data_IF_633213552991
#
_entry.id   IF_633213552991
#
_cell.length_a   1.000
_cell.length_b   1.000
_cell.length_c   1.000
_cell.angle_alpha   90.00
_cell.angle_beta   90.00
_cell.angle_gamma   90.00
#
_symmetry.space_group_name_H-M   'P 1'
#
loop_
_entity.id
_entity.type
_entity.pdbx_description
1 polymer ?
#
# COMPACT_ATOMS: atom_id res chain seq x y z
N UNK A 1 -7.93 -14.56 1.50
CA UNK A 1 -7.41 -13.79 -0.15
C UNK A 1 -7.06 -12.52 0.37
N UNK A 2 -5.98 -11.84 0.72
CA UNK A 2 -6.21 -10.41 0.04
C UNK A 2 -7.01 -10.03 -0.86
N UNK A 3 -7.84 -8.96 -1.33
CA UNK A 3 -8.54 -8.68 -2.33
C UNK A 3 -7.30 -8.35 -3.45
N UNK A 4 -7.07 -8.46 -4.57
CA UNK A 4 -5.72 -8.37 -5.70
C UNK A 4 -4.85 -9.41 -5.57
N UNK A 5 -4.51 -10.11 -4.61
CA UNK A 5 -3.39 -10.75 -4.39
C UNK A 5 -3.45 -12.10 -5.37
N UNK A 6 -2.78 -11.95 -6.50
CA UNK A 6 -2.61 -13.31 -7.20
C UNK A 6 -1.29 -14.46 -6.57
N UNK A 7 -1.50 -15.14 -5.85
CA UNK A 7 -0.39 -15.76 -5.62
C UNK A 7 0.04 -17.01 -6.99
N UNK A 8 -0.05 -16.81 -8.26
CA UNK A 8 0.58 -17.09 -9.14
C UNK A 8 1.17 -16.31 -10.13
N UNK A 9 0.79 -14.67 -9.64
CA UNK A 9 1.46 -13.87 -10.40
C UNK A 9 3.10 -13.94 -9.43
N UNK A 10 4.30 -14.15 -10.87
CA UNK A 10 5.25 -14.29 -10.28
C UNK A 10 5.83 -13.03 -10.53
N UNK A 11 5.55 -12.22 -11.04
CA UNK A 11 5.95 -10.26 -11.55
C UNK A 11 5.71 -9.45 -10.11
N UNK A 12 6.56 -8.98 -9.40
CA UNK A 12 6.35 -8.21 -8.21
C UNK A 12 6.00 -7.40 -8.46
N UNK A 13 5.96 -6.26 -9.22
CA UNK A 13 5.63 -5.13 -10.08
C UNK A 13 4.22 -5.47 -10.02
N UNK A 14 3.55 -6.80 -10.78
CA UNK A 14 1.89 -6.52 -11.25
C UNK A 14 1.20 -6.86 -9.85
N UNK A 15 1.98 -8.19 -9.12
CA UNK A 15 1.16 -8.75 -7.96
C UNK A 15 1.16 -6.86 -7.03
N UNK A 16 2.26 -6.02 -6.89
CA UNK A 16 1.93 -5.13 -6.14
C UNK A 16 0.67 -3.45 -6.57
N UNK A 17 0.62 -4.17 -8.24
CA UNK A 17 -0.07 -3.58 -8.66
C UNK A 17 -1.61 -3.28 -8.64
N UNK A 18 -1.83 -5.00 -8.83
CA UNK A 18 -3.23 -5.72 -7.90
C UNK A 18 -3.59 -4.99 -7.22
N UNK A 19 -2.54 -5.41 -5.50
CA UNK A 19 -2.71 -4.94 -4.35
C UNK A 19 -3.23 -3.53 -3.98
N UNK A 20 -2.12 -2.43 -4.91
CA UNK A 20 -2.37 -1.02 -5.17
C UNK A 20 -4.23 -0.97 -5.61
N UNK A 21 -4.84 -1.03 -6.54
CA UNK A 21 -5.68 -1.17 -7.66
C UNK A 21 -7.20 -1.32 -6.29
N UNK A 22 -6.94 -2.46 -5.30
CA UNK A 22 -7.37 -3.13 -4.54
C UNK A 22 -7.87 -2.13 -3.46
N UNK A 23 -6.41 -1.81 -2.85
CA UNK A 23 -6.63 -0.96 -1.88
C UNK A 23 -7.20 0.77 -2.14
N UNK A 24 -7.07 0.75 -3.77
CA UNK A 24 -7.47 2.46 -3.65
C UNK A 24 -9.14 2.22 -4.17
N UNK A 25 -9.71 1.43 -4.58
CA UNK A 25 -11.07 1.02 -5.33
C UNK A 25 -11.70 0.76 -3.70
N UNK A 26 -11.08 0.19 -2.69
CA UNK A 26 -11.58 0.22 -1.33
C UNK A 26 -12.06 1.13 -0.76
N UNK A 27 -11.15 2.67 -1.11
CA UNK A 27 -10.44 3.62 0.05
C UNK A 27 -11.66 4.45 -0.84
N UNK A 28 -11.80 4.80 -2.22
CA UNK A 28 -12.84 5.30 -2.60
C UNK A 28 -14.19 5.00 -2.25
N UNK A 29 -14.13 3.62 -2.09
CA UNK A 29 -15.92 3.40 -1.26
C UNK A 29 -15.75 3.02 0.01
N UNK A 30 -14.71 3.98 1.05
CA UNK A 30 -14.84 3.35 2.15
C UNK A 30 -14.29 4.83 2.58
N UNK A 31 -14.70 6.13 2.43
CA UNK A 31 -13.56 7.58 2.32
C UNK A 31 -13.16 7.45 4.11
N UNK A 32 -14.35 7.34 4.69
CA UNK A 32 -14.20 7.59 6.49
C UNK A 32 -13.25 6.43 7.00
N UNK A 33 -13.38 5.09 6.98
CA UNK A 33 -12.71 4.24 7.35
C UNK A 33 -10.97 5.11 6.54
N UNK A 34 -11.08 4.68 5.55
CA UNK A 34 -9.67 4.77 4.90
C UNK A 34 -9.01 6.13 5.70
N UNK A 35 -9.30 7.06 5.93
CA UNK A 35 -9.44 8.45 7.06
C UNK A 35 -8.59 7.88 8.58
N UNK A 36 -9.67 7.05 8.90
CA UNK A 36 -9.31 6.56 10.21
C UNK A 36 -8.15 5.48 10.22
N UNK A 37 -7.99 4.83 8.98
CA UNK A 37 -6.72 4.04 8.93
C UNK A 37 -5.04 4.58 8.98
N UNK A 38 -4.78 5.71 8.12
CA UNK A 38 -4.30 6.83 7.70
C UNK A 38 -3.93 7.16 9.58
N UNK A 39 -4.95 7.85 10.09
CA UNK A 39 -4.84 8.54 11.63
C UNK A 39 -4.38 7.58 12.92
N UNK A 40 -4.75 6.12 12.22
CA UNK A 40 -3.91 5.08 12.93
C UNK A 40 -2.76 4.81 12.93
N UNK A 41 -2.09 4.42 11.80
CA UNK A 41 -1.15 4.31 11.35
C UNK A 41 -0.09 5.02 11.95
N UNK A 42 0.03 6.46 12.47
CA UNK A 42 0.64 7.13 13.22
C UNK A 42 0.63 7.03 14.39
N UNK A 43 -0.47 6.67 15.10
CA UNK A 43 -0.48 6.56 16.38
C UNK A 43 -0.15 5.81 17.02
N UNK A 44 1.07 5.73 18.20
CA UNK A 44 1.86 4.92 19.34
C UNK A 44 0.89 4.02 19.77
N UNK A 45 -0.18 4.06 19.68
CA UNK A 45 -1.41 3.08 19.65
C UNK A 45 -1.68 1.61 18.71
N UNK A 46 -0.84 1.55 17.78
CA UNK A 46 -0.69 0.39 17.46
C UNK A 46 0.94 -0.04 17.55
N UNK A 47 0.50 -1.01 18.81
CA UNK A 47 1.71 -2.09 19.18
C UNK A 47 2.46 -2.96 18.14
N UNK A 48 3.86 -2.80 18.35
CA UNK A 48 4.49 -4.16 17.73
C UNK A 48 3.68 -5.67 17.70
N UNK A 49 3.00 -5.72 19.06
CA UNK A 49 2.35 -7.06 19.14
C UNK A 49 1.22 -6.70 18.09
N UNK A 50 0.49 -5.85 17.99
CA UNK A 50 -0.37 -5.45 16.55
C UNK A 50 -0.14 -5.78 15.57
N UNK A 51 1.19 -4.93 15.28
CA UNK A 51 1.89 -5.12 13.68
C UNK A 51 2.32 -6.94 13.28
N UNK A 52 2.70 -7.23 14.34
CA UNK A 52 3.46 -8.72 14.36
C UNK A 52 2.07 -9.77 13.91
N UNK A 53 1.01 -9.32 15.07
CA UNK A 53 -0.39 -10.37 14.45
C UNK A 53 -0.53 -10.33 13.05
N UNK A 54 -0.76 -8.86 12.74
CA UNK A 54 -0.74 -8.84 11.04
C UNK A 54 -0.35 -9.32 10.32
N UNK A 55 1.03 -9.31 10.61
CA UNK A 55 2.00 -10.15 9.63
C UNK A 55 1.69 -11.42 9.48
N UNK A 56 1.84 -11.70 11.00
CA UNK A 56 1.16 -13.77 10.93
C UNK A 56 0.51 -14.13 10.05
N UNK A 57 -1.42 -13.22 10.08
CA UNK A 57 -2.43 -13.68 9.23
C UNK A 57 -2.20 -13.01 8.09
N UNK A 58 -0.98 -12.35 7.06
CA UNK A 58 -0.86 -12.64 6.11
C UNK A 58 0.49 -12.68 5.37
N UNK A 59 1.07 -13.84 5.49
CA UNK A 59 2.62 -13.71 5.21
C UNK A 59 2.79 -13.88 3.30
N UNK A 60 1.84 -14.17 2.43
CA UNK A 60 1.91 -13.60 1.59
C UNK A 60 2.21 -12.24 0.81
N UNK A 61 1.66 -11.40 2.13
CA UNK A 61 1.75 -10.16 1.72
C UNK A 61 3.52 -9.46 2.30
N UNK A 62 3.40 -10.26 3.34
CA UNK A 62 5.39 -10.02 4.05
C UNK A 62 6.12 -10.92 2.90
N UNK A 63 5.86 -11.54 2.45
CA UNK A 63 6.82 -12.01 1.51
C UNK A 63 6.94 -11.32 -0.12
N UNK A 64 5.92 -10.64 -0.19
CA UNK A 64 6.32 -10.05 -1.37
C UNK A 64 6.23 -8.41 -1.22
N UNK A 65 6.20 -8.05 -0.03
CA UNK A 65 7.28 -6.61 0.77
C UNK A 65 8.74 -7.00 0.89
N UNK A 66 9.00 -8.32 1.24
CA UNK A 66 10.34 -8.33 1.24
C UNK A 66 11.17 -8.69 -0.16
N UNK A 67 10.19 -9.06 -1.10
CA UNK A 67 10.90 -9.22 -2.52
C UNK A 67 10.98 -8.09 -3.18
N UNK A 68 9.88 -7.12 -2.71
CA UNK A 68 9.27 -5.53 -3.75
C UNK A 68 9.83 -4.20 -3.35
N UNK A 69 10.15 -4.11 -1.78
CA UNK A 69 10.41 -3.03 -1.35
C UNK A 69 11.43 -2.61 -1.17
N UNK A 70 12.28 -1.62 -1.33
CA UNK A 70 13.34 -1.21 -0.79
C UNK A 70 14.15 -1.56 0.64
N UNK A 71 15.13 -1.46 1.14
CA UNK A 71 15.84 -2.32 2.42
C UNK A 71 15.55 -1.68 3.77
N UNK A 72 15.68 -0.11 3.18
CA UNK A 72 15.58 0.85 3.93
C UNK A 72 14.24 0.93 4.55
N UNK A 73 13.02 0.89 3.72
CA UNK A 73 11.50 0.97 4.08
C UNK A 73 11.14 -0.51 4.65
N UNK A 74 12.04 -1.64 5.06
CA UNK A 74 12.06 -2.65 5.64
C UNK A 74 12.40 -2.58 7.16
N UNK A 75 13.64 -1.63 7.25
CA UNK A 75 14.08 -1.70 8.44
C UNK A 75 13.30 -1.24 9.81
N UNK A 76 13.25 -1.61 11.33
CA UNK A 76 12.91 -0.97 11.98
C UNK A 76 12.82 1.08 12.64
N UNK A 77 13.60 1.24 11.71
CA UNK A 77 13.96 2.66 12.04
C UNK A 77 12.74 3.34 10.81
N UNK A 78 12.47 3.17 9.67
CA UNK A 78 12.04 3.73 8.71
C UNK A 78 10.91 3.05 8.07
N UNK A 79 10.67 1.88 8.51
CA UNK A 79 9.40 1.22 8.06
C UNK A 79 7.96 2.17 8.56
N UNK A 80 7.91 2.94 9.88
CA UNK A 80 6.90 3.67 9.58
C UNK A 80 6.48 4.49 9.22
N UNK A 81 7.84 5.20 8.76
CA UNK A 81 8.17 5.96 7.67
C UNK A 81 7.37 5.65 6.07
N UNK A 82 7.98 4.58 5.69
CA UNK A 82 7.65 3.68 4.51
C UNK A 82 5.90 3.71 4.50
N UNK A 83 5.62 3.11 5.23
CA UNK A 83 4.34 3.23 5.32
C UNK A 83 2.93 4.29 5.16
N UNK A 84 3.73 5.31 6.01
CA UNK A 84 3.29 6.81 6.03
C UNK A 84 3.14 7.78 4.43
N UNK A 85 4.21 7.40 3.88
CA UNK A 85 4.56 7.46 2.42
C UNK A 85 3.69 6.47 1.72
N UNK A 86 3.86 5.39 1.48
CA UNK A 86 2.27 4.68 0.80
C UNK A 86 0.93 5.42 1.60
N UNK A 87 0.82 5.47 2.22
CA UNK A 87 -0.90 6.00 2.71
C UNK A 87 -0.67 7.25 2.19
N UNK A 88 0.28 8.18 2.10
CA UNK A 88 -0.24 9.78 2.19
C UNK A 88 -0.42 9.75 0.06
N UNK A 89 0.21 8.77 -0.28
CA UNK A 89 0.03 8.57 -1.80
C UNK A 89 -1.29 7.69 -2.31
N UNK A 90 -1.28 6.78 -1.72
CA UNK A 90 -2.84 6.23 -1.94
C UNK A 90 -4.05 7.56 -1.57
N UNK A 91 -3.74 8.06 -0.41
CA UNK A 91 -4.84 9.27 -0.19
C UNK A 91 -5.23 10.50 -1.30
N UNK A 92 -3.94 11.08 -1.72
CA UNK A 92 -4.08 11.85 -2.17
C UNK A 92 -5.08 11.05 -4.04
N UNK A 93 -4.14 9.67 -4.87
CA UNK A 93 -5.10 9.17 -5.78
C UNK A 93 -6.58 9.04 -4.96
N UNK A 94 -6.81 8.68 -4.06
CA UNK A 94 -8.15 8.31 -3.29
C UNK A 94 -9.01 9.83 -3.80
N UNK A 95 -8.34 10.45 -2.90
CA UNK A 95 -8.93 11.63 -3.14
C UNK A 95 -9.62 12.65 -4.82
N UNK A 96 -8.24 12.16 -5.52
CA UNK A 96 -8.68 12.57 -7.10
C UNK A 96 -9.47 11.89 -7.84
N UNK A 97 -9.09 10.19 -7.61
CA UNK A 97 -10.19 9.52 -8.26
C UNK A 97 -11.60 9.25 -7.56
N UNK A 98 -12.00 9.81 -6.44
CA UNK A 98 -13.05 10.35 -6.08
C UNK A 98 -14.05 11.62 -6.73
N UNK A 99 -12.82 12.50 -6.88
CA UNK A 99 -13.71 13.70 -7.37
C UNK A 99 -13.83 13.79 -8.95
N UNK A 100 -12.49 13.23 -9.64
CA UNK A 100 -13.05 13.50 -11.33
C UNK A 100 -13.18 11.78 -11.38
N UNK A 101 -14.37 11.82 -11.75
CA UNK A 101 -14.43 9.55 -12.08
C UNK A 101 -14.43 9.77 -13.21
N UNK A 102 -14.36 10.46 -13.92
CA UNK A 102 -13.86 10.40 -15.79
C UNK A 102 -12.34 9.78 -16.20
N UNK A 103 -11.62 10.38 -14.74
CA UNK A 103 -10.13 10.25 -14.61
C UNK A 103 -9.62 9.47 -13.99
N UNK A 104 -10.40 8.51 -13.13
CA UNK A 104 -9.57 7.97 -11.72
C UNK A 104 -9.28 7.06 -12.05
N UNK A 105 -9.15 5.51 -13.42
CA UNK A 105 -8.83 5.17 -13.71
C UNK A 105 -6.96 5.65 -14.42
N UNK A 106 -7.13 6.79 -14.50
CA UNK A 106 -5.71 7.87 -15.27
C UNK A 106 -5.04 8.18 -13.84
N UNK A 107 -5.55 8.38 -12.57
CA UNK A 107 -4.89 8.60 -11.48
C UNK A 107 -4.52 7.62 -10.68
N UNK A 108 -5.07 6.61 -10.14
CA UNK A 108 -4.36 5.28 -10.19
C UNK A 108 -3.71 4.41 -10.35
N UNK A 109 -3.66 4.88 -11.93
CA UNK A 109 -2.24 4.15 -12.99
C UNK A 109 -0.96 4.82 -12.27
N UNK A 110 -1.39 6.37 -12.52
CA UNK A 110 0.28 7.08 -12.05
C UNK A 110 0.25 6.99 -10.72
N UNK A 111 -0.78 7.09 -9.55
CA UNK A 111 -0.27 6.90 -8.08
C UNK A 111 0.88 5.69 -8.34
N UNK A 112 -0.30 4.71 -8.65
CA UNK A 112 0.87 3.65 -8.63
C UNK A 112 2.24 3.66 -9.10
N UNK A 113 2.84 4.27 -10.17
CA UNK A 113 3.86 4.62 -10.59
C UNK A 113 4.80 5.44 -10.10
N UNK A 114 4.10 6.39 -9.38
CA UNK A 114 4.69 7.09 -8.47
C UNK A 114 5.17 6.18 -6.71
N UNK A 115 4.27 5.36 -6.39
CA UNK A 115 4.38 5.11 -5.39
C UNK A 115 5.42 3.89 -5.45
N UNK A 116 5.46 3.09 -6.76
CA UNK A 116 6.39 2.31 -7.26
C UNK A 116 7.48 2.44 -7.12
N UNK A 117 8.05 3.54 -7.91
CA UNK A 117 9.12 4.69 -8.24
C UNK A 117 9.80 5.06 -6.56
N UNK A 118 9.33 5.56 -5.73
CA UNK A 118 9.40 5.89 -4.48
C UNK A 118 9.72 4.21 -3.67
N UNK A 119 8.92 3.61 -3.70
CA UNK A 119 8.99 2.47 -2.19
C UNK A 119 9.99 1.26 -2.86
N UNK A 120 9.61 0.86 -4.36
CA UNK A 120 9.87 -0.53 -4.43
C UNK A 120 11.31 -0.65 -5.35
N UNK A 121 12.13 -1.48 -4.66
CA UNK A 121 13.67 -2.03 -4.86
C UNK A 121 13.59 -1.82 -6.53
N UNK A 122 14.83 -1.04 -6.59
CA UNK A 122 15.52 -1.47 -8.11
C UNK A 122 15.41 -2.55 -8.83
N UNK A 123 14.74 -3.14 -9.53
CA UNK A 123 15.07 -3.97 -10.23
C UNK A 123 15.94 -3.66 -11.62
N UNK A 124 16.72 -3.34 -11.88
CA UNK A 124 17.90 -3.03 -12.58
C UNK A 124 17.78 -4.22 -13.60
#
# INVERSE_FOLDING_TARGET
MIAGLNPNETRPKENTRNIWNSYIGWGVRNPMEHKAIRRMALSERITDETRNRVQEMFPELNELCQRSIKPVFQSDEYRTFGDALFLSLAETTIEYASHEPERAVRFVELGFEAMWQALAEDNS
#
